data_IF_171924512491
#
_entry.id   IF_171924512491
#
_cell.length_a   1.000
_cell.length_b   1.000
_cell.length_c   1.000
_cell.angle_alpha   90.00
_cell.angle_beta   90.00
_cell.angle_gamma   90.00
#
_symmetry.space_group_name_H-M   'P 1'
#
loop_
_entity.id
_entity.type
_entity.pdbx_description
1 polymer ?
#
# COMPACT_ATOMS: atom_id res chain seq x y z
N UNK A 1 -9.44 -6.35 0.75
CA UNK A 1 -9.64 -7.50 1.67
C UNK A 1 -8.53 -8.37 2.45
N UNK A 2 -8.13 -9.18 1.22
CA UNK A 2 -6.86 -10.07 1.78
C UNK A 2 -5.54 -9.16 2.31
N UNK A 3 -5.20 -8.00 1.81
CA UNK A 3 -4.23 -7.59 2.62
C UNK A 3 -4.06 -7.16 4.19
N UNK A 4 -6.09 -6.06 4.37
CA UNK A 4 -5.98 -6.05 6.02
C UNK A 4 -6.27 -7.09 6.88
N UNK A 5 -6.68 -8.57 6.21
CA UNK A 5 -6.66 -9.70 7.36
C UNK A 5 -5.46 -10.45 7.28
N UNK A 6 -4.38 -10.32 6.37
CA UNK A 6 -2.99 -10.90 6.41
C UNK A 6 -1.95 -9.83 7.13
N UNK A 7 -2.26 -8.81 7.12
CA UNK A 7 -0.95 -7.94 7.77
C UNK A 7 -1.54 -6.86 8.78
N UNK A 8 -3.10 -6.83 8.63
CA UNK A 8 -3.46 -6.05 9.28
C UNK A 8 -3.40 -4.46 9.16
N UNK A 9 -3.86 -4.26 8.01
CA UNK A 9 -4.13 -3.48 7.36
C UNK A 9 -4.78 -2.74 7.35
N UNK A 10 -5.36 -1.12 7.45
CA UNK A 10 -6.37 -0.18 7.35
C UNK A 10 -6.66 -0.58 5.86
N UNK A 11 -8.10 0.08 5.56
CA UNK A 11 -8.29 -0.02 4.12
C UNK A 11 -7.18 0.76 3.43
N UNK A 12 -7.41 2.30 3.83
CA UNK A 12 -6.55 3.29 3.19
C UNK A 12 -4.95 2.87 2.79
N UNK A 13 -4.42 1.84 3.99
CA UNK A 13 -3.26 1.37 3.64
C UNK A 13 -3.51 0.45 3.00
N UNK A 14 -4.04 -0.61 2.50
CA UNK A 14 -4.13 -1.52 1.77
C UNK A 14 -4.43 -0.80 0.29
N UNK A 15 -5.35 0.03 -0.17
CA UNK A 15 -5.86 0.83 -1.29
C UNK A 15 -4.13 1.70 -1.43
N UNK A 16 -3.29 2.16 -0.82
CA UNK A 16 -2.10 2.94 -1.20
C UNK A 16 -1.23 1.69 -1.70
N UNK A 17 -1.35 0.59 -1.02
CA UNK A 17 -0.06 -0.36 -1.05
C UNK A 17 -0.52 -1.19 -2.66
N UNK A 18 -1.75 -1.35 -2.96
CA UNK A 18 -2.17 -1.67 -4.30
C UNK A 18 -1.93 -0.80 -5.35
N UNK A 19 -1.80 0.26 -5.27
CA UNK A 19 -1.87 1.54 -5.75
C UNK A 19 -0.41 1.63 -6.33
N UNK A 20 0.81 1.49 -5.44
CA UNK A 20 1.62 1.13 -5.54
C UNK A 20 2.07 0.20 -6.29
N UNK A 21 1.88 -1.62 -6.11
CA UNK A 21 1.82 -2.27 -6.52
C UNK A 21 1.21 -2.58 -8.32
N UNK A 22 0.10 -2.09 -8.25
CA UNK A 22 -0.06 -1.30 -10.08
C UNK A 22 0.58 -0.09 -10.80
N UNK A 23 2.11 0.05 -10.22
CA UNK A 23 2.90 0.92 -10.57
C UNK A 23 2.86 2.44 -10.33
N UNK A 24 1.93 2.95 -9.72
CA UNK A 24 1.63 4.71 -9.32
C UNK A 24 2.40 4.85 -8.39
N UNK A 25 2.39 6.00 -7.99
CA UNK A 25 3.45 7.13 -7.07
C UNK A 25 2.52 7.41 -5.79
N UNK A 26 3.43 7.61 -4.80
CA UNK A 26 2.74 8.49 -3.35
C UNK A 26 2.08 9.53 -4.18
N UNK A 27 2.44 10.78 -4.85
CA UNK A 27 1.98 12.34 -5.48
C UNK A 27 0.43 11.27 -6.36
N UNK A 28 1.12 10.04 -7.37
CA UNK A 28 -0.59 10.21 -7.75
C UNK A 28 -1.66 9.65 -6.78
N UNK A 29 -1.65 9.30 -6.13
CA UNK A 29 -2.01 8.31 -4.97
C UNK A 29 -2.36 9.89 -3.97
N UNK A 30 -1.79 10.64 -3.51
CA UNK A 30 -2.22 12.01 -2.62
C UNK A 30 -3.35 12.46 -3.76
N UNK A 31 -2.80 13.06 -4.45
CA UNK A 31 -3.69 13.52 -5.71
C UNK A 31 -4.98 12.99 -5.92
N UNK A 32 -5.21 11.69 -6.37
CA UNK A 32 -6.19 10.85 -6.81
C UNK A 32 -7.37 10.53 -5.63
N UNK A 33 -6.81 10.76 -4.09
CA UNK A 33 -7.61 10.19 -2.65
C UNK A 33 -7.49 11.77 -2.17
N UNK A 34 -7.27 13.01 -2.65
CA UNK A 34 -7.26 14.26 -2.47
C UNK A 34 -6.86 14.42 -1.00
N UNK A 35 -5.66 13.82 -0.56
CA UNK A 35 -4.88 14.10 0.72
C UNK A 35 -3.84 14.44 0.56
N UNK A 36 -3.28 15.07 1.37
CA UNK A 36 -1.34 15.69 1.14
C UNK A 36 -0.68 14.63 1.51
N UNK A 37 0.49 14.85 0.72
CA UNK A 37 1.76 13.76 0.58
C UNK A 37 2.11 13.60 2.19
N UNK A 38 2.61 14.17 3.07
CA UNK A 38 2.53 14.24 4.24
C UNK A 38 1.76 12.85 4.59
N UNK A 39 0.33 13.01 4.64
CA UNK A 39 -0.65 11.99 5.17
C UNK A 39 -0.37 10.33 3.98
N UNK A 40 0.17 10.70 3.01
CA UNK A 40 0.03 9.69 2.10
C UNK A 40 1.53 8.91 2.46
N UNK A 41 2.78 9.56 3.26
CA UNK A 41 3.69 9.30 3.50
C UNK A 41 3.48 8.62 5.33
N UNK A 42 2.60 9.61 6.06
CA UNK A 42 2.42 8.74 7.09
C UNK A 42 1.73 7.34 6.85
N UNK A 43 0.73 7.19 6.10
CA UNK A 43 0.39 6.18 5.64
C UNK A 43 1.23 5.19 5.19
N UNK A 44 2.19 4.92 4.05
CA UNK A 44 3.00 4.33 3.70
C UNK A 44 4.03 3.60 5.02
N UNK A 45 4.09 4.35 6.07
CA UNK A 45 5.30 4.29 7.15
C UNK A 45 4.53 3.14 8.41
N UNK A 46 2.61 3.55 8.16
CA UNK A 46 2.37 2.49 8.91
C UNK A 46 2.55 0.91 8.13
N UNK A 47 1.85 1.00 6.73
CA UNK A 47 2.22 -0.15 5.68
C UNK A 47 3.57 -1.18 6.33
N UNK A 48 4.81 -0.05 6.44
CA UNK A 48 6.25 -0.50 6.47
C UNK A 48 6.28 -1.33 8.20
N UNK A 49 5.57 -0.59 9.07
CA UNK A 49 5.58 -1.56 10.21
C UNK A 49 4.64 -2.20 10.50
N UNK A 50 3.66 -2.68 9.74
CA UNK A 50 2.59 -3.64 9.70
C UNK A 50 3.40 -4.82 8.78
N UNK A 51 4.31 -4.80 7.89
CA UNK A 51 4.20 -5.57 6.79
C UNK A 51 5.88 -5.84 7.00
N UNK A 52 6.34 -5.41 8.25
CA UNK A 52 7.91 -5.91 8.41
C UNK A 52 9.46 -5.23 7.64
N UNK A 53 8.41 -4.33 6.53
CA UNK A 53 9.62 -3.43 5.40
C UNK A 53 9.77 -2.51 5.98
N UNK A 54 11.07 -1.62 5.29
CA UNK A 54 11.77 -0.54 5.41
C UNK A 54 11.40 0.46 3.78
N UNK A 55 11.57 -0.35 2.60
CA UNK A 55 11.99 0.17 1.42
C UNK A 55 10.15 0.19 0.80
N UNK A 56 10.39 0.99 0.08
CA UNK A 56 8.76 0.73 -1.41
C UNK A 56 9.60 -0.38 -2.22
N UNK A 57 9.86 -1.03 -2.78
CA UNK A 57 10.60 -1.95 -3.30
C UNK A 57 10.65 -3.22 -2.67
N UNK A 58 11.12 -3.11 -1.34
CA UNK A 58 10.85 -4.54 -0.36
C UNK A 58 9.02 -4.93 -0.31
N UNK A 59 8.37 -3.93 0.14
CA UNK A 59 6.81 -3.80 0.25
C UNK A 59 6.58 -4.49 -1.30
N UNK A 60 6.78 -4.20 -2.43
CA UNK A 60 6.24 -4.06 -3.87
C UNK A 60 6.73 -5.62 -4.22
N UNK A 61 7.85 -6.31 -3.54
CA UNK A 61 8.30 -7.80 -4.25
C UNK A 61 7.20 -8.41 -3.32
N UNK A 62 7.28 -8.15 -1.82
CA UNK A 62 6.27 -9.20 -1.11
C UNK A 62 5.10 -9.11 -1.56
N UNK A 63 4.61 -8.25 -1.85
CA UNK A 63 3.10 -8.13 -2.32
C UNK A 63 3.06 -8.93 -3.64
N UNK A 64 3.72 -8.69 -4.62
CA UNK A 64 4.20 -9.62 -5.27
C UNK A 64 3.76 -11.03 -5.27
N UNK A 65 4.38 -11.57 -4.04
CA UNK A 65 4.20 -13.06 -3.61
C UNK A 65 2.94 -13.50 -3.14
N UNK A 66 2.03 -12.63 -2.62
CA UNK A 66 1.01 -12.71 -2.21
C UNK A 66 -0.12 -13.10 -3.08
N UNK A 67 -0.85 -14.43 -2.76
CA UNK A 67 -1.23 -14.42 -4.29
C UNK A 67 -2.98 -13.89 -4.02
N UNK A 68 -3.65 -13.19 -4.85
CA UNK A 68 -4.69 -12.83 -5.19
C UNK A 68 -4.94 -11.01 -4.45
N UNK A 69 -3.50 -10.25 -4.72
CA UNK A 69 -3.61 -8.69 -4.44
C UNK A 69 -3.99 -7.98 -5.83
N UNK A 70 -4.10 -8.93 -6.57
CA UNK A 70 -4.86 -8.23 -8.17
C UNK A 70 -6.36 -8.59 -8.13
N UNK A 71 -6.87 -8.77 -7.39
CA UNK A 71 -8.57 -9.05 -7.52
C UNK A 71 -8.81 -7.69 -7.83
N UNK A 72 -9.22 -7.39 -9.39
CA UNK A 72 -9.86 -6.02 -9.66
C UNK A 72 -11.46 -6.53 -9.53
N UNK A 73 -12.43 -5.91 -8.55
CA UNK A 73 -13.79 -6.07 -8.23
C UNK A 73 -14.00 -4.53 -8.81
#
# INVERSE_FOLDING_TARGET
>A
MVLMKLFGLTRKEADLAQALLAGGTLAGYASSTKVCYGTVRSQLRAVFAKMGVNRQADLIRLLAYVPNVFVKT
#
